data_IF_000937861910
#
_entry.id   IF_000937861910
#
_cell.length_a   1.000
_cell.length_b   1.000
_cell.length_c   1.000
_cell.angle_alpha   90.00
_cell.angle_beta   90.00
_cell.angle_gamma   90.00
#
_symmetry.space_group_name_H-M   'P 1'
#
loop_
_entity.id
_entity.type
_entity.pdbx_description
1 polymer ?
#
# COMPACT_ATOMS: atom_id res chain seq x y z
N UNK A 1 -24.57 -4.44 41.68
CA UNK A 1 -22.84 -5.27 41.97
C UNK A 1 -22.53 -6.22 40.54
N UNK A 2 -22.38 -4.79 39.31
CA UNK A 2 -21.80 -5.23 37.68
C UNK A 2 -20.96 -4.33 36.96
N UNK A 3 -20.40 -3.68 38.22
CA UNK A 3 -19.28 -2.65 37.68
C UNK A 3 -18.06 -2.86 37.82
N UNK A 4 -17.66 -4.20 38.68
CA UNK A 4 -15.94 -4.42 39.16
C UNK A 4 -14.88 -5.18 38.26
N UNK A 5 -15.46 -5.74 37.61
CA UNK A 5 -15.31 -7.44 36.65
C UNK A 5 -14.59 -6.79 35.89
N UNK A 6 -14.90 -5.69 35.03
CA UNK A 6 -13.90 -5.00 33.66
C UNK A 6 -12.97 -3.99 33.79
N UNK A 7 -12.72 -3.74 34.97
CA UNK A 7 -11.48 -3.22 35.74
C UNK A 7 -10.17 -3.66 35.64
N UNK A 8 -10.47 -5.10 36.45
CA UNK A 8 -9.80 -6.39 36.47
C UNK A 8 -8.63 -7.19 35.44
N UNK A 9 -9.83 -7.04 34.83
CA UNK A 9 -9.14 -7.37 33.07
C UNK A 9 -8.20 -6.89 32.15
N UNK A 10 -8.57 -5.70 32.26
CA UNK A 10 -7.62 -4.79 31.64
C UNK A 10 -6.17 -4.61 31.85
N UNK A 11 -6.38 -4.47 33.66
CA UNK A 11 -4.74 -4.72 34.05
C UNK A 11 -4.01 -5.75 34.17
N UNK A 12 -4.70 -7.14 33.64
CA UNK A 12 -4.41 -8.30 33.55
C UNK A 12 -3.70 -8.31 32.60
N UNK A 13 -4.11 -7.82 31.30
CA UNK A 13 -3.73 -7.96 29.49
C UNK A 13 -2.63 -7.01 29.94
N UNK A 14 -2.63 -5.78 30.11
CA UNK A 14 -1.34 -4.74 30.36
C UNK A 14 -0.01 -5.60 31.03
N UNK A 15 -0.18 -6.15 32.22
CA UNK A 15 0.60 -7.39 32.80
C UNK A 15 1.16 -8.06 31.83
N UNK A 16 0.73 -9.14 31.02
CA UNK A 16 0.61 -10.06 30.42
C UNK A 16 1.66 -9.55 28.73
N UNK A 17 1.13 -8.37 28.25
CA UNK A 17 2.09 -7.59 27.03
C UNK A 17 3.76 -6.88 27.91
N UNK A 18 3.80 -6.73 29.16
CA UNK A 18 5.10 -6.37 29.60
C UNK A 18 5.66 -7.51 30.10
N UNK A 19 6.99 -8.11 29.35
CA UNK A 19 7.22 -9.25 30.10
C UNK A 19 8.28 -9.06 31.46
N UNK A 20 7.32 -9.10 32.59
CA UNK A 20 7.36 -8.81 33.98
C UNK A 20 8.66 -9.47 33.93
N UNK A 21 9.91 -8.86 34.26
CA UNK A 21 10.95 -8.68 35.33
C UNK A 21 10.98 -7.21 35.69
N UNK A 22 10.39 -7.28 36.90
CA UNK A 22 10.41 -6.15 37.65
C UNK A 22 11.68 -6.29 38.42
N UNK A 23 12.45 -5.60 38.16
CA UNK A 23 13.96 -5.21 38.29
C UNK A 23 13.71 -3.80 39.38
N UNK A 24 13.85 -4.18 40.51
CA UNK A 24 13.93 -3.14 41.67
C UNK A 24 15.50 -2.47 41.68
N UNK A 25 15.44 -1.46 40.63
CA UNK A 25 16.92 -0.72 41.31
C UNK A 25 16.96 0.77 41.93
N UNK A 26 17.56 0.58 42.93
CA UNK A 26 17.83 1.76 43.69
C UNK A 26 18.06 3.02 43.27
N UNK A 27 17.74 3.37 41.95
CA UNK A 27 17.92 4.26 41.67
C UNK A 27 16.11 5.04 40.71
N UNK A 28 15.90 5.84 41.37
CA UNK A 28 14.37 6.42 40.84
C UNK A 28 14.44 6.72 38.96
N UNK A 29 13.84 5.54 38.60
CA UNK A 29 13.06 5.82 37.25
C UNK A 29 12.50 6.48 37.11
N UNK A 30 13.17 7.74 36.23
CA UNK A 30 12.15 8.28 35.22
C UNK A 30 11.12 7.72 34.80
N UNK A 31 9.57 7.31 34.70
CA UNK A 31 9.20 6.02 33.64
C UNK A 31 8.15 7.49 33.16
N UNK A 32 8.68 8.21 32.93
CA UNK A 32 7.91 9.60 32.25
C UNK A 32 8.47 10.45 31.31
N UNK A 33 10.69 9.80 31.04
CA UNK A 33 10.89 10.20 29.60
C UNK A 33 10.43 8.71 29.09
N UNK A 34 9.76 9.20 28.29
CA UNK A 34 9.41 8.31 27.13
C UNK A 34 10.42 9.23 26.25
N UNK A 35 12.01 8.25 25.89
CA UNK A 35 12.66 8.87 24.90
C UNK A 35 12.30 8.53 23.10
N UNK A 36 11.55 9.47 22.74
CA UNK A 36 10.40 9.47 21.38
C UNK A 36 11.03 8.83 20.53
N UNK A 37 12.34 8.59 20.15
CA UNK A 37 13.54 7.59 19.36
C UNK A 37 13.14 6.31 19.52
N UNK A 38 12.55 5.65 21.08
CA UNK A 38 12.53 4.28 21.10
C UNK A 38 11.03 3.86 20.98
N UNK A 39 9.81 4.91 20.30
CA UNK A 39 8.73 4.13 20.46
C UNK A 39 8.58 4.64 18.60
N UNK A 40 9.51 5.39 18.35
CA UNK A 40 9.42 5.92 16.84
C UNK A 40 10.12 4.34 16.29
N UNK A 41 10.84 3.59 16.70
CA UNK A 41 11.99 2.75 15.90
C UNK A 41 11.01 1.36 16.33
N UNK A 42 10.49 1.04 17.60
CA UNK A 42 9.42 -0.21 17.60
C UNK A 42 8.11 0.51 16.88
N UNK A 43 7.89 1.24 16.62
CA UNK A 43 6.74 1.47 15.83
C UNK A 43 6.89 0.92 14.15
N UNK A 44 7.97 1.61 13.67
CA UNK A 44 8.99 1.30 12.38
C UNK A 44 9.15 -0.23 12.03
N UNK A 45 9.71 -1.23 13.05
CA UNK A 45 9.89 -2.65 13.38
C UNK A 45 8.80 -3.22 12.96
N UNK A 46 7.49 -2.96 13.86
CA UNK A 46 6.10 -3.55 13.52
C UNK A 46 5.17 -3.37 12.02
N UNK A 47 5.63 -2.11 11.74
CA UNK A 47 5.08 -2.40 10.08
C UNK A 47 5.69 -2.93 9.61
N UNK A 48 7.23 -3.08 9.17
CA UNK A 48 8.05 -3.84 8.77
C UNK A 48 7.43 -5.57 8.45
N UNK A 49 8.14 -5.56 10.26
CA UNK A 49 7.19 -7.19 10.56
C UNK A 49 6.03 -7.44 9.19
N UNK A 50 4.98 -6.65 9.63
CA UNK A 50 3.61 -6.83 9.15
C UNK A 50 3.46 -6.98 7.06
N UNK A 51 4.20 -5.86 7.31
CA UNK A 51 4.88 -5.71 5.25
C UNK A 51 4.98 -7.14 4.76
N UNK A 52 6.78 -7.96 6.06
CA UNK A 52 7.07 -9.01 5.44
C UNK A 52 5.92 -10.15 5.63
N UNK A 53 5.56 -10.06 6.86
CA UNK A 53 4.32 -11.18 7.02
C UNK A 53 3.69 -11.22 5.67
N UNK A 54 2.60 -10.08 5.31
CA UNK A 54 1.94 -10.00 3.90
C UNK A 54 2.12 -10.49 2.84
N UNK A 55 3.60 -9.91 2.74
CA UNK A 55 4.53 -10.60 1.22
C UNK A 55 4.76 -12.31 1.36
N UNK A 56 4.88 -13.02 2.38
CA UNK A 56 4.86 -14.54 2.85
C UNK A 56 4.02 -14.72 2.23
N UNK A 57 2.64 -14.14 3.19
CA UNK A 57 1.31 -14.98 2.78
C UNK A 57 0.83 -14.94 1.21
N UNK A 58 1.29 -13.47 0.20
CA UNK A 58 1.36 -13.60 -0.58
C UNK A 58 2.20 -14.68 -1.45
N UNK A 59 3.37 -15.02 -1.01
CA UNK A 59 3.99 -15.33 -1.81
C UNK A 59 3.83 -16.94 -1.23
N UNK A 60 3.51 -17.33 -0.56
CA UNK A 60 2.46 -18.63 -0.22
C UNK A 60 1.27 -18.91 -0.92
N UNK A 61 0.61 -18.16 -1.16
CA UNK A 61 -0.22 -18.75 -2.14
C UNK A 61 -0.51 -19.70 -3.15
N UNK A 62 -1.34 -20.39 -3.25
CA UNK A 62 -2.05 -22.11 -3.60
C UNK A 62 -2.79 -21.92 -4.58
N UNK A 63 -2.70 -22.87 -5.99
CA UNK A 63 -3.46 -22.89 -6.81
C UNK A 63 -3.96 -20.95 -7.57
N UNK A 64 -2.74 -20.88 -7.75
CA UNK A 64 -2.45 -19.26 -8.25
C UNK A 64 -2.11 -19.41 -9.63
N UNK A 65 -2.87 -19.01 -10.97
CA UNK A 65 -2.39 -19.28 -12.54
C UNK A 65 -0.88 -17.78 -12.62
N UNK A 66 -1.36 -16.89 -12.10
CA UNK A 66 -0.84 -15.93 -12.03
C UNK A 66 0.64 -16.23 -11.63
N UNK A 67 0.74 -16.61 -10.60
CA UNK A 67 1.86 -17.18 -9.91
C UNK A 67 2.56 -18.13 -10.55
N UNK A 68 2.39 -19.36 -11.53
CA UNK A 68 2.89 -20.31 -11.99
C UNK A 68 3.28 -19.84 -13.35
N UNK A 69 3.07 -18.55 -13.84
CA UNK A 69 3.29 -18.13 -15.13
C UNK A 69 4.63 -16.73 -14.84
N UNK A 70 4.77 -16.57 -13.47
CA UNK A 70 5.30 -15.29 -13.53
C UNK A 70 6.92 -16.34 -12.66
N UNK A 71 8.10 -15.06 -13.08
CA UNK A 71 9.39 -15.32 -12.48
C UNK A 71 9.71 -15.01 -11.16
N UNK A 72 8.92 -13.70 -10.81
CA UNK A 72 9.12 -13.34 -9.07
C UNK A 72 7.90 -12.40 -8.79
N UNK A 73 7.35 -12.55 -7.42
CA UNK A 73 7.00 -12.06 -6.53
C UNK A 73 6.94 -10.00 -6.60
N UNK A 74 6.25 -9.17 -7.70
CA UNK A 74 6.37 -7.92 -7.16
C UNK A 74 5.62 -7.17 -6.31
N UNK A 75 6.00 -7.20 -5.13
CA UNK A 75 5.67 -6.71 -3.53
C UNK A 75 4.88 -4.93 -4.02
N UNK A 76 6.37 -4.56 -3.60
CA UNK A 76 6.19 -3.23 -3.30
C UNK A 76 7.49 -2.58 -4.08
N UNK A 77 7.73 -0.88 -3.86
CA UNK A 77 8.98 -0.49 -3.87
C UNK A 77 8.46 0.83 -3.14
N UNK A 78 9.82 2.08 -2.55
CA UNK A 78 9.63 3.02 -2.07
C UNK A 78 9.68 2.77 -0.57
N UNK A 79 8.61 4.13 -0.36
CA UNK A 79 9.05 4.15 1.51
C UNK A 79 7.70 3.65 2.55
N UNK A 80 7.77 3.00 3.16
CA UNK A 80 6.27 1.93 3.48
C UNK A 80 5.78 2.94 4.66
N UNK A 81 6.35 4.09 5.01
CA UNK A 81 5.99 5.02 6.41
C UNK A 81 5.72 6.23 5.66
N UNK A 82 5.42 6.36 4.01
CA UNK A 82 5.06 7.64 2.95
C UNK A 82 3.84 7.62 3.35
N UNK A 83 2.97 9.12 3.18
CA UNK A 83 1.45 9.24 3.83
C UNK A 83 0.86 9.01 2.32
N UNK A 84 1.54 8.82 0.88
CA UNK A 84 1.25 8.41 -0.86
C UNK A 84 1.58 7.22 -0.73
N UNK A 85 0.72 6.57 -1.21
CA UNK A 85 0.37 5.45 -2.17
C UNK A 85 -0.29 5.43 -3.33
N UNK A 86 0.86 5.04 -4.07
CA UNK A 86 0.37 4.77 -5.67
C UNK A 86 0.11 3.16 -5.59
N UNK A 87 -0.86 2.45 -6.19
CA UNK A 87 -1.32 1.54 -6.69
C UNK A 87 -1.70 2.00 -8.63
N UNK A 88 -0.86 0.51 -8.82
CA UNK A 88 -0.98 0.57 -10.56
C UNK A 88 -1.93 -0.81 -10.28
N UNK A 89 -1.90 -1.81 -12.23
CA UNK A 89 -2.24 -2.63 -12.18
C UNK A 89 -2.11 -3.73 -11.91
N UNK A 90 -0.50 -4.21 -12.39
CA UNK A 90 -0.16 -5.39 -12.34
C UNK A 90 1.34 -5.57 -13.08
N UNK A 91 2.35 -6.16 -12.43
CA UNK A 91 3.25 -6.44 -13.45
C UNK A 91 3.91 -6.07 -14.70
N UNK A 92 4.44 -5.92 -15.21
CA UNK A 92 5.21 -5.88 -16.74
C UNK A 92 6.05 -6.76 -16.53
N UNK A 93 7.19 -7.34 -17.73
CA UNK A 93 7.91 -8.06 -18.27
C UNK A 93 9.37 -7.80 -17.27
N UNK A 94 9.18 -6.43 -17.42
CA UNK A 94 10.48 -5.80 -16.58
C UNK A 94 10.52 -5.83 -15.15
N UNK A 95 8.89 -5.81 -14.56
CA UNK A 95 8.87 -5.53 -13.35
C UNK A 95 8.77 -6.88 -12.70
N UNK A 96 8.61 -8.00 -13.85
CA UNK A 96 8.72 -9.44 -13.21
C UNK A 96 10.13 -10.23 -12.83
N UNK A 97 10.98 -9.38 -13.88
CA UNK A 97 12.34 -9.85 -14.00
C UNK A 97 13.11 -8.98 -12.67
N UNK A 98 12.60 -7.63 -12.60
CA UNK A 98 13.67 -7.36 -11.77
C UNK A 98 12.86 -7.63 -9.47
N UNK A 99 11.78 -8.05 -9.60
CA UNK A 99 10.78 -7.83 -8.64
C UNK A 99 10.20 -6.69 -8.00
N UNK A 100 9.82 -5.90 -8.68
CA UNK A 100 9.76 -4.24 -8.52
C UNK A 100 9.27 -3.71 -9.69
N UNK A 101 8.08 -2.74 -8.91
CA UNK A 101 6.89 -2.50 -9.19
C UNK A 101 7.69 -1.17 -10.19
N UNK A 102 6.58 -0.93 -11.32
CA UNK A 102 7.00 0.16 -12.15
C UNK A 102 8.57 0.71 -12.13
N UNK A 103 9.30 -0.45 -13.36
CA UNK A 103 11.05 -0.28 -13.34
C UNK A 103 10.85 -0.59 -14.81
N UNK A 104 10.24 -1.03 -15.64
CA UNK A 104 9.94 -0.69 -17.23
C UNK A 104 9.63 0.98 -17.57
N UNK A 105 8.93 0.89 -18.62
CA UNK A 105 8.85 2.37 -19.41
C UNK A 105 7.52 3.00 -19.18
N UNK A 106 6.79 2.43 -18.42
CA UNK A 106 5.63 2.91 -18.20
C UNK A 106 6.64 3.49 -16.62
N UNK A 107 7.11 2.83 -15.84
CA UNK A 107 7.82 3.22 -14.37
C UNK A 107 8.62 4.42 -14.85
N UNK A 108 9.53 4.39 -15.58
CA UNK A 108 10.27 5.67 -16.11
C UNK A 108 9.33 7.08 -16.28
N UNK A 109 8.06 6.67 -16.85
CA UNK A 109 7.37 8.18 -17.26
C UNK A 109 6.47 8.17 -15.91
N UNK A 110 6.20 7.62 -14.89
CA UNK A 110 5.89 7.27 -13.85
C UNK A 110 7.15 8.35 -12.48
N UNK A 111 8.37 7.84 -12.92
CA UNK A 111 8.89 8.70 -12.27
C UNK A 111 8.98 10.06 -12.87
N UNK A 112 8.58 10.40 -13.78
CA UNK A 112 9.07 12.22 -14.40
C UNK A 112 7.88 12.62 -13.42
N UNK A 113 6.39 11.79 -14.02
CA UNK A 113 5.57 12.42 -13.25
C UNK A 113 5.37 12.84 -12.01
N UNK A 114 6.12 11.89 -11.12
CA UNK A 114 6.50 12.34 -9.76
C UNK A 114 7.28 13.22 -9.59
N UNK A 115 8.48 13.32 -10.31
CA UNK A 115 9.35 14.30 -10.43
C UNK A 115 8.44 16.08 -10.89
N UNK A 116 7.75 16.03 -11.34
CA UNK A 116 6.94 17.43 -11.92
C UNK A 116 6.23 17.72 -10.57
N UNK A 117 5.83 17.11 -9.77
CA UNK A 117 5.08 17.70 -8.38
C UNK A 117 5.72 17.39 -7.27
N UNK A 118 7.54 17.42 -7.75
CA UNK A 118 8.75 17.61 -6.49
C UNK A 118 8.93 16.31 -5.65
N UNK A 119 7.98 14.95 -6.25
CA UNK A 119 8.03 13.48 -5.53
C UNK A 119 9.04 12.73 -6.09
N UNK A 120 9.27 11.91 -5.37
CA UNK A 120 10.26 10.77 -5.90
C UNK A 120 9.95 9.63 -4.84
N UNK A 121 10.60 8.11 -5.32
CA UNK A 121 10.30 7.07 -4.97
C UNK A 121 10.62 6.83 -3.57
N UNK A 122 11.02 7.75 -2.97
CA UNK A 122 11.77 7.53 -1.65
C UNK A 122 10.32 8.87 -1.01
N UNK A 123 9.68 9.33 -1.49
CA UNK A 123 8.47 10.11 -0.96
C UNK A 123 7.59 9.41 -0.78
N UNK A 124 6.99 7.89 -1.59
CA UNK A 124 5.56 7.74 -2.20
C UNK A 124 6.06 6.05 -1.60
N UNK A 125 4.86 5.44 -1.82
CA UNK A 125 4.97 3.89 -1.27
C UNK A 125 4.13 3.29 -2.93
N UNK A 126 5.18 2.38 -3.72
CA UNK A 126 3.93 1.67 -4.50
C UNK A 126 4.21 0.55 -5.05
N UNK A 127 2.29 -0.02 -5.28
CA UNK A 127 2.60 -1.67 -5.33
C UNK A 127 1.33 -1.52 -6.44
N UNK A 128 0.76 -2.51 -6.53
CA UNK A 128 -0.18 -2.99 -7.90
C UNK A 128 -1.76 -3.81 -7.07
N UNK A 129 -2.42 -3.62 -8.10
CA UNK A 129 -3.37 -4.96 -7.85
C UNK A 129 -3.53 -6.04 -7.49
N UNK A 130 -2.18 -6.76 -8.86
CA UNK A 130 -1.58 -7.98 -8.55
C UNK A 130 -0.45 -7.97 -8.31
N UNK A 131 0.12 -8.75 -7.64
CA UNK A 131 1.70 -8.52 -7.24
C UNK A 131 2.38 -9.77 -7.99
N UNK A 132 1.81 -10.78 -9.08
CA UNK A 132 2.33 -11.56 -10.15
C UNK A 132 1.77 -10.92 -11.53
N UNK A 133 2.75 -11.14 -12.66
CA UNK A 133 2.90 -11.11 -14.00
C UNK A 133 1.96 -11.71 -14.47
N UNK A 134 0.57 -11.09 -14.65
CA UNK A 134 -0.01 -12.02 -15.43
C UNK A 134 0.40 -12.57 -17.33
N UNK A 135 0.09 -13.54 -18.30
CA UNK A 135 0.56 -14.19 -19.08
C UNK A 135 0.69 -13.09 -19.88
N UNK A 136 1.56 -12.82 -21.04
CA UNK A 136 1.88 -11.76 -22.06
C UNK A 136 1.16 -10.60 -21.85
N UNK A 137 0.96 -10.12 -20.42
CA UNK A 137 1.36 -8.79 -19.68
C UNK A 137 -0.28 -8.46 -20.30
N UNK A 138 -1.34 -9.44 -20.31
CA UNK A 138 -3.02 -9.41 -20.40
C UNK A 138 -3.00 -8.51 -19.04
N UNK A 139 -4.60 -7.91 -18.83
CA UNK A 139 -4.86 -7.29 -18.24
C UNK A 139 -5.60 -8.63 -17.22
N UNK A 140 -5.33 -8.49 -15.71
CA UNK A 140 -5.93 -9.56 -14.94
C UNK A 140 -7.23 -9.63 -14.81
N UNK A 141 -7.93 -10.63 -14.55
CA UNK A 141 -9.44 -11.30 -14.89
C UNK A 141 -10.03 -10.44 -13.41
N UNK A 142 -11.37 -10.55 -13.37
CA UNK A 142 -11.90 -10.17 -12.14
C UNK A 142 -11.52 -10.86 -11.08
N UNK A 143 -12.29 -12.27 -12.00
CA UNK A 143 -11.52 -13.72 -10.74
C UNK A 143 -9.88 -13.34 -10.14
N UNK A 144 -9.03 -12.72 -10.43
CA UNK A 144 -7.47 -12.91 -10.17
C UNK A 144 -7.78 -11.39 -9.49
N UNK A 145 -8.05 -10.27 -9.70
CA UNK A 145 -8.29 -9.16 -9.18
C UNK A 145 -8.82 -9.59 -7.30
N UNK A 146 -10.29 -10.39 -7.33
CA UNK A 146 -10.88 -10.62 -6.26
C UNK A 146 -10.14 -11.22 -5.07
N UNK A 147 -9.23 -12.06 -5.61
CA UNK A 147 -8.34 -13.34 -4.83
C UNK A 147 -7.07 -12.20 -4.04
N UNK A 148 -6.84 -10.98 -4.75
CA UNK A 148 -5.47 -10.66 -4.36
C UNK A 148 -6.55 -9.14 -3.80
N UNK A 149 -7.47 -8.50 -3.65
CA UNK A 149 -7.81 -7.59 -3.39
C UNK A 149 -7.88 -7.91 -1.67
N UNK A 150 -8.29 -9.28 -0.73
CA UNK A 150 -8.39 -9.22 0.55
C UNK A 150 -6.38 -8.57 1.26
N UNK A 151 -5.70 -9.44 -0.18
CA UNK A 151 -4.10 -8.46 0.57
C UNK A 151 -4.15 -7.05 0.27
N UNK A 152 -4.28 -7.06 -0.72
CA UNK A 152 -4.32 -5.40 -1.24
C UNK A 152 -4.96 -4.13 0.16
N UNK A 153 -6.06 -4.30 0.35
CA UNK A 153 -7.04 -3.91 1.32
C UNK A 153 -5.82 -4.10 2.75
N UNK A 154 -5.24 -5.21 3.03
CA UNK A 154 -4.43 -5.48 3.94
C UNK A 154 -3.19 -4.78 4.08
N UNK A 155 -2.79 -4.41 2.64
CA UNK A 155 -1.35 -4.10 2.52
C UNK A 155 -1.67 -1.87 2.98
N UNK A 156 -2.87 -1.51 2.02
CA UNK A 156 -3.27 -0.38 2.85
C UNK A 156 -3.34 0.12 3.81
N UNK A 157 -4.00 -0.82 4.74
CA UNK A 157 -4.21 -0.66 6.00
C UNK A 157 -2.88 -0.90 7.07
N UNK A 158 -2.06 -1.66 6.53
CA UNK A 158 -0.49 -1.51 6.92
C UNK A 158 0.07 -0.26 7.03
N UNK A 159 0.27 0.46 5.65
CA UNK A 159 0.86 1.90 4.91
C UNK A 159 0.21 2.75 5.41
N UNK A 160 -1.42 2.45 5.80
CA UNK A 160 -1.99 3.66 5.85
C UNK A 160 -1.77 5.26 5.34
N UNK A 161 -1.92 4.95 4.39
CA UNK A 161 -1.34 6.21 3.34
C UNK A 161 -3.10 7.34 3.63
N UNK A 162 -2.03 8.46 4.13
CA UNK A 162 -3.00 9.78 4.16
C UNK A 162 -4.16 10.11 2.34
N UNK A 163 -3.11 9.58 1.33
CA UNK A 163 -3.49 10.00 -0.02
C UNK A 163 -2.74 8.41 -0.52
N UNK A 164 -4.45 7.93 -1.72
CA UNK A 164 -4.24 6.98 -2.16
C UNK A 164 -4.11 7.05 -4.22
N UNK A 165 -3.27 7.27 -4.72
CA UNK A 165 -3.07 7.14 -6.03
C UNK A 165 -3.48 6.25 -6.56
N UNK A 166 -4.48 5.89 -7.54
CA UNK A 166 -4.85 4.96 -8.51
C UNK A 166 -4.86 4.72 -9.86
N UNK A 167 -3.80 4.11 -10.03
CA UNK A 167 -3.02 4.71 -11.61
C UNK A 167 -3.90 3.39 -12.55
N UNK A 168 -5.08 4.29 -13.35
CA UNK A 168 -5.59 3.13 -14.30
C UNK A 168 -7.44 2.60 -13.81
N UNK A 169 -8.12 2.31 -14.91
CA UNK A 169 -8.92 1.61 -14.51
C UNK A 169 -9.34 -0.03 -13.81
N UNK A 170 -8.19 -0.62 -13.59
CA UNK A 170 -8.13 -1.43 -13.27
C UNK A 170 -7.78 -1.51 -11.48
N UNK A 171 -7.00 -0.35 -11.34
CA UNK A 171 -6.71 -0.04 -9.93
C UNK A 171 -8.01 0.87 -9.13
N UNK A 172 -8.54 1.60 -10.07
CA UNK A 172 -9.97 2.04 -9.56
C UNK A 172 -10.84 1.15 -9.12
N UNK A 173 -10.98 -0.12 -10.53
CA UNK A 173 -12.49 -0.99 -9.89
C UNK A 173 -12.39 -1.61 -8.91
N UNK A 174 -10.97 -1.61 -8.34
CA UNK A 174 -10.45 -2.84 -7.51
C UNK A 174 -10.36 -2.23 -6.11
N UNK A 175 -10.81 -0.81 -6.08
CA UNK A 175 -10.50 -0.03 -4.60
C UNK A 175 -11.84 0.52 -4.74
N UNK A 176 -12.81 1.17 -5.68
CA UNK A 176 -14.18 1.89 -5.75
C UNK A 176 -14.63 1.63 -6.22
N UNK A 177 -15.19 0.17 -7.14
CA UNK A 177 -15.90 -0.57 -7.85
C UNK A 177 -16.27 -0.40 -9.30
N UNK A 178 -16.61 -1.08 -10.19
CA UNK A 178 -17.03 -1.28 -11.50
C UNK A 178 -17.81 0.18 -11.75
N UNK A 179 -18.70 0.72 -11.09
CA UNK A 179 -19.79 1.88 -11.18
C UNK A 179 -19.53 3.31 -11.92
N UNK A 180 -17.72 3.06 -11.65
CA UNK A 180 -17.28 4.32 -12.19
C UNK A 180 -16.52 4.34 -12.75
N UNK A 181 -16.31 5.05 -14.28
CA UNK A 181 -14.84 4.82 -15.42
C UNK A 181 -14.10 5.77 -14.74
N UNK A 182 -12.97 5.80 -15.49
CA UNK A 182 -11.81 6.59 -15.13
C UNK A 182 -11.97 7.81 -15.12
N UNK A 183 -12.84 8.27 -16.71
CA UNK A 183 -12.52 9.53 -17.33
C UNK A 183 -13.69 10.43 -16.69
N UNK A 184 -14.47 9.50 -15.92
CA UNK A 184 -15.20 10.66 -15.27
C UNK A 184 -14.47 10.43 -13.15
N UNK A 185 -13.72 10.01 -13.13
CA UNK A 185 -13.40 9.66 -11.46
C UNK A 185 -11.82 10.55 -11.34
N UNK A 186 -11.00 10.55 -12.75
CA UNK A 186 -9.56 11.41 -12.52
C UNK A 186 -10.34 12.74 -12.13
N UNK A 187 -9.68 13.77 -11.31
CA UNK A 187 -9.18 14.85 -11.24
C UNK A 187 -10.58 15.17 -10.00
N UNK A 188 -10.63 14.31 -9.50
CA UNK A 188 -12.10 14.44 -8.15
C UNK A 188 -11.28 13.59 -6.63
N UNK A 189 -11.12 14.12 -5.76
CA UNK A 189 -11.13 13.31 -4.29
C UNK A 189 -12.67 12.24 -4.07
N UNK A 190 -12.52 11.10 -3.84
CA UNK A 190 -13.00 10.21 -3.11
C UNK A 190 -12.61 9.77 -2.27
N UNK A 191 -13.32 10.45 -1.37
CA UNK A 191 -13.18 9.96 0.41
C UNK A 191 -13.40 8.30 0.32
N UNK A 192 -12.53 7.32 0.56
CA UNK A 192 -12.61 6.09 1.21
C UNK A 192 -12.46 5.46 2.30
N UNK A 193 -13.41 4.37 3.07
CA UNK A 193 -12.84 3.75 4.10
C UNK A 193 -12.43 2.53 3.85
N UNK A 194 -11.37 1.85 4.04
CA UNK A 194 -10.59 0.71 3.81
C UNK A 194 -9.83 0.02 5.12
N UNK A 195 -11.15 -1.09 5.27
CA UNK A 195 -10.79 -1.39 7.05
C UNK A 195 -11.00 -0.66 7.68
N UNK A 196 -10.10 -0.38 8.60
CA UNK A 196 -10.25 0.67 9.63
C UNK A 196 -9.60 1.97 9.54
N UNK A 197 -9.66 2.00 8.32
CA UNK A 197 -8.60 3.05 7.68
C UNK A 197 -9.07 4.26 7.09
N UNK A 198 -9.31 5.62 6.90
CA UNK A 198 -9.89 6.06 5.91
C UNK A 198 -8.90 7.53 5.22
N UNK A 199 -8.68 7.02 4.23
CA UNK A 199 -7.83 7.42 2.85
C UNK A 199 -8.64 8.22 1.79
N UNK A 200 -8.07 9.96 1.03
CA UNK A 200 -8.34 10.10 0.23
C UNK A 200 -7.77 9.63 -1.00
N UNK A 201 -8.73 9.46 -2.01
CA UNK A 201 -8.88 8.50 -3.30
C UNK A 201 -8.53 9.19 -4.08
N UNK A 202 -7.59 9.57 -5.33
CA UNK A 202 -7.37 9.98 -6.33
C UNK A 202 -7.23 9.24 -7.48
N UNK A 203 -7.79 9.17 -8.87
CA UNK A 203 -7.52 8.16 -9.71
C UNK A 203 -6.87 9.06 -10.62
N UNK A 204 -5.50 8.80 -11.78
CA UNK A 204 -5.26 8.71 -12.88
C UNK A 204 -5.05 8.10 -13.76
N UNK A 205 -4.69 8.51 -14.95
CA UNK A 205 -4.37 7.68 -16.41
C UNK A 205 -2.96 6.50 -16.04
N UNK A 206 -3.30 5.47 -16.60
CA UNK A 206 -2.20 4.59 -16.10
C UNK A 206 -0.83 5.20 -17.36
N UNK A 207 0.20 4.98 -16.87
CA UNK A 207 1.66 5.50 -17.38
C UNK A 207 1.43 5.02 -18.63
N UNK A 208 1.46 3.78 -19.04
CA UNK A 208 1.10 3.29 -19.88
C UNK A 208 0.19 3.20 -21.21
N UNK A 209 -1.04 4.01 -20.71
CA UNK A 209 -1.90 4.96 -21.44
C UNK A 209 -1.44 6.02 -22.14
N UNK A 210 -0.89 6.55 -20.91
CA UNK A 210 -0.26 8.09 -21.27
C UNK A 210 0.81 7.97 -22.53
N UNK A 211 1.73 6.56 -22.63
CA UNK A 211 2.40 7.02 -23.54
C UNK A 211 2.07 6.28 -24.98
N UNK A 212 0.71 5.27 -25.19
CA UNK A 212 -0.24 5.65 -26.24
C UNK A 212 -1.08 6.44 -26.92
N UNK A 213 -1.47 7.17 -25.90
CA UNK A 213 -2.38 8.46 -26.17
C UNK A 213 -1.50 9.68 -25.29
N UNK A 214 -0.64 10.42 -25.65
CA UNK A 214 0.27 11.30 -25.04
C UNK A 214 -0.59 12.57 -25.07
N UNK A 215 -2.04 12.59 -25.46
CA UNK A 215 -2.52 13.98 -25.16
C UNK A 215 -3.22 14.05 -23.92
N UNK A 216 -3.48 13.18 -23.67
CA UNK A 216 -3.74 12.90 -22.26
C UNK A 216 -3.45 12.71 -21.04
N UNK A 217 -1.80 13.16 -21.15
CA UNK A 217 -0.50 13.71 -20.09
C UNK A 217 -1.55 15.20 -19.84
N UNK A 218 -1.46 16.00 -20.02
CA UNK A 218 -2.04 17.21 -19.92
C UNK A 218 -3.60 17.04 -18.68
N UNK A 219 -4.43 15.77 -18.69
CA UNK A 219 -4.94 15.81 -17.62
C UNK A 219 -4.33 14.83 -16.84
N UNK A 220 -3.36 14.02 -16.74
CA UNK A 220 -2.67 13.35 -15.78
C UNK A 220 -2.02 14.30 -15.02
N UNK A 221 -1.60 15.44 -15.53
CA UNK A 221 -1.11 16.58 -14.78
C UNK A 221 -1.84 17.25 -14.25
N UNK A 222 -3.20 17.47 -14.29
CA UNK A 222 -4.04 18.42 -13.38
C UNK A 222 -4.19 17.53 -12.43
N UNK A 223 -4.52 15.93 -12.79
CA UNK A 223 -4.93 14.97 -11.16
C UNK A 223 -3.63 14.98 -10.23
N UNK A 224 -2.35 15.15 -11.22
CA UNK A 224 -1.15 15.40 -10.06
C UNK A 224 -1.20 16.77 -9.45
N UNK A 225 -1.28 17.63 -10.00
CA UNK A 225 -1.29 19.02 -9.03
C UNK A 225 -2.29 18.61 -7.74
N UNK A 226 -2.74 18.23 -7.29
CA UNK A 226 -4.35 17.66 -6.18
C UNK A 226 -3.69 17.16 -5.66
N UNK A 227 -2.09 16.65 -6.11
CA UNK A 227 -1.55 16.04 -4.47
C UNK A 227 -0.59 16.76 -3.95
#
# INVERSE_FOLDING_TARGET
>A
MKKNIYKINKNRLYHKLINNKLVYDNKALNRYKIDGNNISTMSTNVKESLLSDLKDKIKSIRNCELKKNATNLVFSDGNPFSKIMIIGEGPGANEDKEGKPFVGRAGKLLDKMLESIKLNRKNVYISNVVNFRPPQNRKPTDEEIGRYLPFLKKHIEIVKPKILLLLGSTALNAIIGNEIVISKARGKWIYKKIGDIETNVIASFHPAFLMRQPDQKKYAWEDLKMI
#
